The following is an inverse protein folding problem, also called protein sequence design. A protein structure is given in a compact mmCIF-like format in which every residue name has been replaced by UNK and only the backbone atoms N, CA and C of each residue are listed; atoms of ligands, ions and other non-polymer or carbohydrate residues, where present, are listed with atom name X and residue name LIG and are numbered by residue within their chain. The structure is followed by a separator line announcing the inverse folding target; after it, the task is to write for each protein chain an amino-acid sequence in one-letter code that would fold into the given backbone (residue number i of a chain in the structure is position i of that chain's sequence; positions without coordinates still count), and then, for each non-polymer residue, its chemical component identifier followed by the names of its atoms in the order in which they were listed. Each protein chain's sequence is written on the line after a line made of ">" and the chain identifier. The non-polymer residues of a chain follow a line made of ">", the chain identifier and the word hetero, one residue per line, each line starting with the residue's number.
data_IF_971600368262
#
_entry.id   IF_971600368262
#
_cell.length_a   1.000
_cell.length_b   1.000
_cell.length_c   1.000
_cell.angle_alpha   90.00
_cell.angle_beta   90.00
_cell.angle_gamma   90.00
#
_symmetry.space_group_name_H-M   'P 1'
#
loop_
_entity.id
_entity.type
_entity.pdbx_description
1 polymer ?
#
# COMPACT_ATOMS: atom_id res chain seq x y z
N UNK A 1 -7.79 -7.12 -0.31
CA UNK A 1 -7.69 -6.04 -2.03
C UNK A 1 -5.70 -7.16 -2.00
N UNK A 2 -5.10 -7.22 -2.95
CA UNK A 2 -3.69 -7.05 -2.88
C UNK A 2 -2.92 -5.79 -4.26
N UNK A 3 -2.40 -4.77 -3.64
CA UNK A 3 -1.91 -4.14 -4.56
C UNK A 3 -0.81 -4.43 -4.74
N UNK A 4 -0.16 -4.75 -5.97
CA UNK A 4 1.44 -5.41 -6.53
C UNK A 4 1.99 -4.11 -7.19
N UNK A 5 3.06 -3.12 -6.64
CA UNK A 5 3.91 -2.29 -6.98
C UNK A 5 5.04 -2.69 -8.24
N UNK A 6 5.19 -1.65 -9.31
CA UNK A 6 6.10 -2.13 -10.41
C UNK A 6 8.03 -1.96 -9.33
N UNK A 7 8.35 -2.11 -10.36
CA UNK A 7 10.14 -2.12 -10.22
C UNK A 7 10.52 -0.48 -9.59
N UNK A 8 9.66 0.73 -10.07
CA UNK A 8 10.14 2.08 -9.74
C UNK A 8 8.61 2.35 -9.21
N UNK A 9 8.71 3.23 -8.31
CA UNK A 9 7.84 3.93 -7.37
C UNK A 9 7.99 5.52 -7.87
N UNK A 10 7.45 6.43 -8.32
CA UNK A 10 7.42 7.41 -8.37
C UNK A 10 6.16 8.30 -7.71
N UNK A 11 6.47 9.68 -7.67
CA UNK A 11 5.20 10.70 -6.83
C UNK A 11 3.92 10.14 -7.72
N UNK A 12 4.21 10.50 -9.17
CA UNK A 12 2.98 10.59 -9.88
C UNK A 12 2.31 8.74 -10.49
N UNK A 13 3.21 7.70 -9.49
CA UNK A 13 2.63 6.14 -9.91
C UNK A 13 1.94 6.08 -8.53
N UNK A 14 2.68 7.17 -7.37
CA UNK A 14 1.81 6.71 -6.21
C UNK A 14 0.69 7.31 -5.84
N UNK A 15 0.41 8.83 -6.64
CA UNK A 15 -0.69 8.97 -6.56
C UNK A 15 -1.80 8.20 -7.50
N UNK A 16 -1.53 7.61 -8.80
CA UNK A 16 -2.44 6.93 -9.23
C UNK A 16 -2.92 5.96 -8.56
N UNK A 17 -2.24 4.99 -7.62
CA UNK A 17 -2.17 3.99 -7.43
C UNK A 17 -3.34 4.25 -6.14
N UNK A 18 -3.03 5.41 -5.78
CA UNK A 18 -3.94 6.12 -4.17
C UNK A 18 -5.47 6.27 -4.85
N UNK A 19 -5.37 6.82 -5.66
CA UNK A 19 -6.36 7.34 -6.68
C UNK A 19 -7.45 5.51 -7.18
N UNK A 20 -6.97 4.80 -7.71
CA UNK A 20 -7.26 3.46 -8.03
C UNK A 20 -7.87 2.65 -6.87
N UNK A 21 -7.10 2.71 -5.74
CA UNK A 21 -7.75 1.73 -4.37
C UNK A 21 -8.63 2.81 -4.24
N UNK A 22 -9.20 3.82 -4.02
CA UNK A 22 -10.18 4.78 -3.60
C UNK A 22 -11.40 4.61 -4.81
N UNK A 23 -11.04 4.52 -5.86
CA UNK A 23 -12.26 3.91 -6.65
C UNK A 23 -12.54 2.68 -6.74
N UNK A 24 -11.94 2.08 -6.80
CA UNK A 24 -11.90 0.35 -6.44
C UNK A 24 -12.71 0.00 -4.90
N UNK A 25 -12.52 0.85 -4.10
CA UNK A 25 -12.79 0.62 -2.27
C UNK A 25 -14.71 1.49 -2.70
N UNK A 26 -14.68 2.41 -3.03
CA UNK A 26 -15.66 2.87 -3.47
C UNK A 26 -17.08 2.30 -4.45
N UNK A 27 -16.48 1.32 -5.36
CA UNK A 27 -17.33 0.76 -6.16
C UNK A 27 -17.49 -1.09 -5.42
N UNK A 28 -16.51 -1.63 -4.94
CA UNK A 28 -16.90 -2.58 -4.30
C UNK A 28 -16.55 -2.61 -2.81
N UNK A 29 -17.16 -1.89 -2.51
CA UNK A 29 -17.22 -1.70 -0.54
C UNK A 29 -15.73 -1.66 -0.10
N UNK A 30 -15.59 -1.43 1.21
CA UNK A 30 -14.81 -1.87 1.80
C UNK A 30 -13.70 -3.21 2.06
N UNK A 31 -12.43 -3.00 1.68
CA UNK A 31 -11.67 -3.82 2.07
C UNK A 31 -10.19 -3.76 3.05
N UNK A 32 -9.96 -4.81 3.61
CA UNK A 32 -8.50 -4.96 4.39
C UNK A 32 -7.30 -4.84 2.52
N UNK A 33 -6.36 -4.54 2.98
CA UNK A 33 -5.35 -4.20 1.65
C UNK A 33 -3.89 -4.42 2.31
N UNK A 34 -3.35 -4.76 1.08
CA UNK A 34 -2.04 -5.19 0.73
C UNK A 34 -1.05 -4.41 0.32
N UNK A 35 -0.47 -3.89 0.37
CA UNK A 35 0.28 -3.07 -0.44
C UNK A 35 1.97 -4.08 -0.63
N UNK A 36 1.80 -4.73 -1.85
CA UNK A 36 3.03 -5.36 -1.55
C UNK A 36 3.65 -4.60 -3.06
N UNK A 37 5.10 -4.29 -2.34
CA UNK A 37 6.26 -3.53 -2.65
C UNK A 37 7.13 -4.03 -2.84
N UNK A 38 7.55 -5.50 -2.91
CA UNK A 38 8.64 -6.47 -2.80
C UNK A 38 9.20 -6.57 -4.48
N UNK A 39 8.23 -5.59 -5.37
CA UNK A 39 9.47 -5.44 -6.48
C UNK A 39 9.97 -4.28 -6.61
N UNK A 40 9.84 -3.63 -5.61
CA UNK A 40 10.24 -2.14 -6.10
C UNK A 40 11.86 -1.90 -5.93
N UNK A 41 12.88 -1.75 -6.86
CA UNK A 41 13.59 -1.72 -7.10
C UNK A 41 14.33 -0.08 -6.45
N UNK A 42 13.78 0.64 -7.38
CA UNK A 42 13.76 2.26 -7.22
C UNK A 42 12.76 2.70 -6.48
N UNK A 43 13.22 3.95 -5.84
CA UNK A 43 12.30 5.07 -5.11
C UNK A 43 12.53 6.31 -5.28
N UNK A 44 11.35 7.09 -6.07
CA UNK A 44 12.02 8.13 -6.81
C UNK A 44 10.86 9.09 -6.07
N UNK A 45 10.48 8.89 -4.83
CA UNK A 45 9.91 9.75 -3.82
C UNK A 45 10.86 10.34 -2.56
N UNK A 46 10.16 11.41 -2.60
CA UNK A 46 10.93 12.32 -1.30
C UNK A 46 10.41 12.02 0.15
N UNK A 47 11.03 12.15 1.71
CA UNK A 47 10.32 12.76 2.49
C UNK A 47 9.14 13.69 2.69
N UNK A 48 9.34 14.58 2.17
CA UNK A 48 8.00 15.32 1.83
C UNK A 48 7.14 15.40 1.10
N UNK A 49 6.81 14.28 0.17
CA UNK A 49 5.98 13.20 -0.63
C UNK A 49 5.12 12.64 0.38
N UNK A 50 6.20 11.71 1.28
CA UNK A 50 5.47 10.78 2.28
C UNK A 50 4.73 11.43 3.13
N UNK A 51 4.94 12.83 3.21
CA UNK A 51 4.28 13.55 4.12
C UNK A 51 2.80 14.54 3.78
N UNK A 52 3.16 14.87 2.28
CA UNK A 52 1.72 15.18 1.99
C UNK A 52 0.99 14.28 0.93
N UNK A 53 1.42 13.11 1.12
CA UNK A 53 0.32 11.64 1.04
C UNK A 53 -0.47 11.26 2.75
N UNK A 54 0.27 11.62 3.35
CA UNK A 54 0.37 10.85 4.72
C UNK A 54 -1.53 12.06 5.28
N UNK A 55 -0.97 13.10 4.93
CA UNK A 55 -1.72 14.08 5.52
C UNK A 55 -3.26 13.97 4.73
N UNK A 56 -3.21 13.35 3.62
CA UNK A 56 -4.32 12.98 2.68
C UNK A 56 -5.45 12.31 3.19
N UNK A 57 -6.75 12.01 3.09
CA UNK A 57 -7.56 11.26 3.53
C UNK A 57 -7.77 9.62 3.25
N UNK A 58 -6.82 8.84 4.32
CA UNK A 58 -6.80 7.86 3.74
C UNK A 58 -7.77 7.00 2.30
N UNK A 59 -6.94 6.18 1.71
CA UNK A 59 -7.26 5.72 0.51
C UNK A 59 -7.81 4.06 0.73
N UNK A 60 -7.74 3.25 2.25
CA UNK A 60 -8.14 2.41 2.56
C UNK A 60 -8.83 2.86 3.59
N UNK A 61 -10.78 2.55 3.97
CA UNK A 61 -11.11 3.36 4.87
C UNK A 61 -10.95 2.97 6.55
N UNK A 62 -11.14 3.97 7.17
CA UNK A 62 -10.70 3.50 8.40
C UNK A 62 -11.38 2.48 9.28
N UNK A 63 -10.43 1.73 10.08
CA UNK A 63 -11.28 0.28 10.70
C UNK A 63 -10.74 -0.80 9.49
N UNK A 64 -10.06 -0.85 8.26
CA UNK A 64 -9.88 -1.94 7.47
C UNK A 64 -8.23 -1.34 7.67
N UNK A 65 -7.00 -2.70 8.04
CA UNK A 65 -6.35 -2.89 7.99
C UNK A 65 -5.75 -2.47 6.80
N UNK A 66 -4.65 -1.76 6.35
CA UNK A 66 -3.73 -1.90 5.58
C UNK A 66 -2.00 -1.84 6.02
N UNK A 67 -1.56 -3.43 5.30
CA UNK A 67 -0.27 -3.70 5.40
C UNK A 67 0.52 -3.49 3.98
N UNK A 68 1.49 -2.98 4.76
CA UNK A 68 2.97 -2.96 3.78
C UNK A 68 3.90 -3.51 3.63
N UNK A 69 4.43 -4.10 2.72
CA UNK A 69 4.97 -5.35 2.12
C UNK A 69 6.39 -4.89 1.93
N UNK A 70 7.64 -4.72 2.40
CA UNK A 70 8.75 -3.53 2.15
C UNK A 70 10.01 -4.45 2.93
N UNK A 71 10.60 -4.95 1.58
CA UNK A 71 11.59 -6.61 2.09
C UNK A 71 12.81 -5.45 1.98
N UNK A 72 12.82 -4.61 1.49
CA UNK A 72 14.21 -3.48 1.18
C UNK A 72 14.54 -2.59 2.21
N UNK A 73 15.25 -2.18 2.93
CA UNK A 73 15.61 -1.38 4.07
C UNK A 73 15.36 0.31 3.53
N UNK A 74 15.62 0.63 2.31
CA UNK A 74 15.27 1.67 1.75
C UNK A 74 13.69 2.07 1.81
N UNK A 75 12.85 0.96 0.99
CA UNK A 75 11.06 0.99 0.97
C UNK A 75 11.09 0.64 2.29
N UNK A 76 11.35 -0.15 3.50
CA UNK A 76 10.91 -0.24 4.62
C UNK A 76 11.04 1.11 5.41
N UNK A 77 12.06 1.60 5.33
CA UNK A 77 12.35 3.38 6.13
C UNK A 77 10.98 3.68 5.46
N UNK A 78 11.29 4.18 4.38
CA UNK A 78 9.59 5.24 4.08
C UNK A 78 8.68 4.23 4.65
N UNK A 79 8.19 3.46 4.21
CA UNK A 79 6.72 2.89 4.74
C UNK A 79 6.54 3.17 6.35
N UNK A 80 8.12 2.81 6.94
CA UNK A 80 7.63 2.54 8.52
C UNK A 80 7.22 4.22 8.94
N UNK A 81 8.29 5.93 7.87
CA UNK A 81 7.71 7.17 8.07
C UNK A 81 6.14 7.37 8.10
N UNK A 82 6.06 6.52 6.96
CA UNK A 82 4.36 6.56 6.40
C UNK A 82 3.68 6.08 7.57
N UNK A 83 3.79 4.81 7.77
CA UNK A 83 3.13 4.09 9.32
C UNK A 83 2.88 5.23 10.53
N UNK A 84 4.14 5.77 10.71
CA UNK A 84 4.42 6.63 11.67
C UNK A 84 3.37 7.94 11.87
N UNK A 85 3.37 8.75 10.79
CA UNK A 85 2.26 9.98 10.20
C UNK A 85 0.87 9.43 10.23
N UNK A 86 0.61 8.55 9.96
CA UNK A 86 -0.63 7.49 9.99
C UNK A 86 -0.76 7.44 11.69
N UNK A 87 -0.78 6.78 12.51
CA UNK A 87 -0.70 6.01 13.69
C UNK A 87 -1.29 7.64 14.79
N UNK A 88 -0.18 8.82 14.46
CA UNK A 88 -0.42 9.86 14.60
C UNK A 88 -1.49 10.90 14.54
N UNK A 89 -2.49 9.95 13.12
CA UNK A 89 -3.47 10.41 12.89
C UNK A 89 -4.60 9.57 13.21
N UNK A 90 -4.58 8.76 13.83
CA UNK A 90 -5.44 7.22 14.29
C UNK A 90 -5.76 6.48 13.10
N UNK A 91 -4.96 6.00 12.14
CA UNK A 91 -5.18 5.70 11.17
C UNK A 91 -3.85 3.98 10.96
N UNK A 92 -4.59 2.97 11.30
CA UNK A 92 -4.22 1.74 11.73
C UNK A 92 -3.38 1.39 10.36
N UNK A 93 -2.17 1.39 9.95
CA UNK A 93 -1.38 0.49 9.38
C UNK A 93 -0.07 -0.57 9.71
N UNK A 94 0.35 -1.09 9.28
CA UNK A 94 1.21 -2.40 9.47
C UNK A 94 2.56 -2.51 8.46
N UNK A 95 3.69 -2.48 8.93
CA UNK A 95 4.91 -2.79 7.61
C UNK A 95 5.66 -4.14 8.16
N UNK A 96 5.80 -4.94 7.35
CA UNK A 96 6.34 -6.18 7.19
C UNK A 96 7.28 -6.33 6.02
N UNK A 97 7.82 -7.44 6.44
CA UNK A 97 9.01 -7.55 5.35
C UNK A 97 8.66 -8.39 4.20
N UNK A 98 7.84 -9.77 4.55
CA UNK A 98 7.40 -10.35 3.73
C UNK A 98 5.79 -10.54 3.45
N UNK A 99 5.44 -11.28 2.11
CA UNK A 99 4.17 -11.19 2.26
C UNK A 99 3.16 -12.58 2.97
N UNK A 100 3.64 -13.35 3.05
CA UNK A 100 3.84 -14.45 4.05
C UNK A 100 2.91 -13.91 5.55
N UNK A 101 4.05 -12.93 5.90
CA UNK A 101 3.80 -12.03 7.16
C UNK A 101 2.59 -11.19 7.07
N UNK A 102 2.39 -10.82 5.99
CA UNK A 102 1.34 -9.73 5.42
C UNK A 102 -0.44 -10.33 5.56
N UNK A 103 -0.10 -12.06 4.86
CA UNK A 103 -1.08 -12.76 5.10
C UNK A 103 -1.45 -13.40 6.71
N UNK A 104 -0.33 -13.53 7.37
CA UNK A 104 -0.26 -14.32 9.02
C UNK A 104 -1.24 -13.03 9.58
N UNK A 105 -1.02 -11.82 9.26
CA UNK A 105 -1.34 -10.44 10.32
C UNK A 105 -3.04 -10.44 10.00
N UNK A 106 -3.45 -10.59 8.66
CA UNK A 106 -4.95 -10.80 7.65
C UNK A 106 -5.28 -11.96 8.40
N UNK A 107 -5.25 -13.52 9.14
CA UNK A 107 -5.37 -14.65 8.84
C UNK A 107 -5.60 -15.12 7.48
N UNK A 108 -4.99 -14.96 6.59
CA UNK A 108 -5.41 -15.71 5.23
C UNK A 108 -4.27 -16.72 5.28
N UNK A 109 -4.50 -17.64 4.66
CA UNK A 109 -4.03 -18.77 3.63
C UNK A 109 -4.10 -18.97 2.45
N UNK A 110 -2.87 -18.16 1.66
CA UNK A 110 -2.75 -18.30 0.15
C UNK A 110 -3.95 -17.76 -0.70
N UNK A 111 -4.62 -17.05 0.07
CA UNK A 111 -5.26 -15.86 -1.00
C UNK A 111 -5.54 -15.82 -2.43
N UNK A 112 -6.56 -16.51 -3.01
CA UNK A 112 -6.80 -16.10 -4.55
C UNK A 112 -7.08 -15.21 -4.71
N UNK A 113 -6.58 -13.77 -5.23
CA UNK A 113 -7.31 -12.30 -5.93
C UNK A 113 -7.13 -12.29 -7.91
N UNK A 114 -8.80 -11.64 -7.81
CA UNK A 114 -8.85 -11.98 -9.38
C UNK A 114 -7.83 -10.34 -9.94
N UNK A 115 -7.22 -10.06 -10.82
CA UNK A 115 -6.48 -9.37 -11.28
C UNK A 115 -7.01 -8.13 -11.53
N UNK A 116 -7.18 -7.19 -10.82
CA UNK A 116 -7.18 -5.51 -11.73
C UNK A 116 -5.95 -4.61 -12.03
N UNK A 117 -6.03 -4.40 -13.40
CA UNK A 117 -4.80 -3.42 -13.81
C UNK A 117 -4.96 -2.03 -13.49
N UNK A 118 -3.41 -1.44 -12.77
CA UNK A 118 -3.31 -0.19 -12.75
C UNK A 118 -2.68 0.11 -14.10
N UNK A 119 -3.52 1.72 -13.60
CA UNK A 119 -2.61 2.79 -14.87
C UNK A 119 -1.37 2.79 -14.48
N UNK A 120 -0.45 1.99 -15.04
CA UNK A 120 1.15 2.20 -14.39
C UNK A 120 1.55 1.05 -14.27
N UNK A 121 2.90 0.56 -14.03
CA UNK A 121 3.80 -0.25 -13.33
C UNK A 121 3.16 -1.25 -12.25
N UNK A 122 2.28 -0.98 -11.45
CA UNK A 122 1.25 -1.83 -10.65
C UNK A 122 0.39 -2.89 -11.01
N UNK A 123 -0.42 -3.49 -10.42
CA UNK A 123 -1.51 -4.55 -10.34
C UNK A 123 -2.48 -4.16 -9.15
N UNK A 124 -3.63 -4.13 -9.07
CA UNK A 124 -4.87 -4.84 -8.00
C UNK A 124 -5.00 -5.58 -8.01
N UNK A 125 -5.08 -6.68 -7.40
CA UNK A 125 -6.14 -7.82 -7.09
C UNK A 125 -6.91 -8.24 -5.58
N UNK A 126 -8.28 -8.09 -6.20
CA UNK A 126 -9.23 -8.51 -5.34
C UNK A 126 -9.30 -9.67 -4.71
#
# INVERSE_FOLDING_TARGET
>A
MLVTWGEIVTETSALAARAAVQQFMAIQGPHSAIADLSRVEKVRITANFVWFVAAKPPAVPRGMPLILVAPRPDVYGLSRMFQTLRDNMGVYQEVVRTLKEAFDLLGLESPHFGPVDLAGPGKIAA
#
